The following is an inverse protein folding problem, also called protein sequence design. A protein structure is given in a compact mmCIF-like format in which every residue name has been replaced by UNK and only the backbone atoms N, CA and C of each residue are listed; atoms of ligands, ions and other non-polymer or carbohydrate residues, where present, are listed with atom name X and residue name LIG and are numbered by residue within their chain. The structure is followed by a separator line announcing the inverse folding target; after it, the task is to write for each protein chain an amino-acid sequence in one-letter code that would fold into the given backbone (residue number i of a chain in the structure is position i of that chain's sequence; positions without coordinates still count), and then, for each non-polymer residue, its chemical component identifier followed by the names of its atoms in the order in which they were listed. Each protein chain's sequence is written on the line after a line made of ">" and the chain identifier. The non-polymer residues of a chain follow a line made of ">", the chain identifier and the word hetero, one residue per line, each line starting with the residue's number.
data_IF_275612034199
#
_entry.id   IF_275612034199
#
_cell.length_a   1.000
_cell.length_b   1.000
_cell.length_c   1.000
_cell.angle_alpha   90.00
_cell.angle_beta   90.00
_cell.angle_gamma   90.00
#
_symmetry.space_group_name_H-M   'P 1'
#
loop_
_entity.id
_entity.type
_entity.pdbx_description
1 polymer ?
#
# COMPACT_ATOMS: atom_id res chain seq x y z
N UNK A 1 -24.47 20.73 23.00
CA UNK A 1 -22.99 20.91 22.39
C UNK A 1 -22.25 20.07 21.56
N UNK A 2 -21.87 19.58 22.49
CA UNK A 2 -20.62 18.71 22.23
C UNK A 2 -20.56 17.17 21.18
N UNK A 3 -22.11 16.89 20.73
CA UNK A 3 -22.66 15.96 20.24
C UNK A 3 -22.85 16.59 18.82
N UNK A 4 -23.08 18.00 18.82
CA UNK A 4 -23.67 18.64 17.54
C UNK A 4 -21.90 18.55 17.08
N UNK A 5 -21.18 19.32 18.03
CA UNK A 5 -19.57 19.11 17.44
C UNK A 5 -19.13 18.77 16.74
N UNK A 6 -19.26 17.35 17.30
CA UNK A 6 -18.56 16.10 16.73
C UNK A 6 -19.36 15.99 15.38
N UNK A 7 -20.47 16.07 15.22
CA UNK A 7 -21.21 15.71 13.73
C UNK A 7 -20.79 16.60 12.79
N UNK A 8 -20.26 17.64 12.87
CA UNK A 8 -20.14 19.03 12.34
C UNK A 8 -18.02 18.60 11.91
N UNK A 9 -17.60 18.15 12.66
CA UNK A 9 -16.19 17.61 12.48
C UNK A 9 -16.33 16.36 11.54
N UNK A 10 -17.09 15.69 11.88
CA UNK A 10 -17.39 14.59 10.99
C UNK A 10 -17.88 14.57 9.26
N UNK A 11 -18.44 15.68 9.41
CA UNK A 11 -19.23 15.94 8.06
C UNK A 11 -18.23 17.29 7.40
N UNK A 12 -17.27 17.86 8.11
CA UNK A 12 -15.92 18.25 7.52
C UNK A 12 -15.28 17.43 7.08
N UNK A 13 -14.95 16.31 6.91
CA UNK A 13 -13.77 15.29 7.13
C UNK A 13 -14.44 14.93 5.54
N UNK A 14 -16.17 15.17 5.60
CA UNK A 14 -16.28 14.32 3.95
C UNK A 14 -16.30 15.25 2.87
N UNK A 15 -15.74 16.45 3.03
CA UNK A 15 -15.12 17.18 2.10
C UNK A 15 -14.22 17.23 1.24
N UNK A 16 -13.25 16.72 1.59
CA UNK A 16 -12.08 16.67 0.94
C UNK A 16 -12.10 15.18 0.39
N UNK A 17 -11.41 15.55 -1.02
CA UNK A 17 -11.42 14.42 -1.91
C UNK A 17 -10.27 13.55 -1.57
N UNK A 18 -10.44 12.02 -1.44
CA UNK A 18 -9.08 11.19 -1.27
C UNK A 18 -8.85 10.75 -2.18
N UNK A 19 -7.25 10.54 -2.08
CA UNK A 19 -7.03 9.88 -3.51
C UNK A 19 -6.25 8.91 -3.15
N UNK A 20 -5.68 7.74 -3.06
CA UNK A 20 -4.63 6.21 -2.57
C UNK A 20 -5.50 5.17 -3.58
N UNK A 21 -4.01 4.92 -3.55
CA UNK A 21 -4.35 3.25 -4.60
C UNK A 21 -3.86 1.95 -3.99
N UNK A 22 -3.40 2.21 -2.78
CA UNK A 22 -2.32 1.23 -2.48
C UNK A 22 -3.26 -0.06 -2.34
N UNK A 23 -2.90 -1.45 -2.29
CA UNK A 23 -3.45 -2.44 -2.02
C UNK A 23 -3.96 -2.62 -0.59
N UNK A 24 -5.16 -3.07 -0.36
CA UNK A 24 -5.59 -3.08 1.23
C UNK A 24 -6.22 -4.47 1.09
N UNK A 25 -5.66 -5.21 2.32
CA UNK A 25 -6.21 -6.53 2.77
C UNK A 25 -7.80 -6.69 3.64
N UNK A 26 -8.56 -7.61 2.76
CA UNK A 26 -10.05 -7.85 3.73
C UNK A 26 -9.48 -7.93 5.52
N UNK A 27 -8.99 -8.66 5.59
CA UNK A 27 -8.50 -8.73 7.29
C UNK A 27 -7.48 -7.98 7.22
N UNK A 28 -7.86 -6.43 7.38
CA UNK A 28 -6.46 -5.64 7.74
C UNK A 28 -5.86 -5.66 9.51
N UNK A 29 -6.96 -5.94 9.79
CA UNK A 29 -6.28 -6.58 11.44
C UNK A 29 -4.96 -7.27 11.41
N UNK A 30 -5.00 -8.08 10.14
CA UNK A 30 -4.27 -9.31 10.55
C UNK A 30 -2.69 -8.60 10.05
N UNK A 31 -2.74 -7.61 8.99
CA UNK A 31 -1.75 -6.48 8.46
C UNK A 31 -1.36 -5.13 8.91
N UNK A 32 -0.96 -5.67 10.52
CA UNK A 32 -1.16 -4.58 11.37
C UNK A 32 -0.15 -3.22 10.65
N UNK A 33 1.57 -3.74 10.61
CA UNK A 33 2.29 -3.04 9.95
C UNK A 33 1.93 -2.35 8.34
N UNK A 34 1.15 -2.80 7.54
CA UNK A 34 0.88 -2.50 6.52
C UNK A 34 -0.04 -1.09 6.43
N UNK A 35 -1.19 -1.52 7.80
CA UNK A 35 -2.25 -0.36 8.11
C UNK A 35 -1.39 0.83 8.63
N UNK A 36 -0.37 0.77 9.47
CA UNK A 36 0.25 1.84 10.42
C UNK A 36 1.48 1.68 10.82
N UNK A 37 2.39 2.53 10.29
CA UNK A 37 3.84 1.96 10.85
C UNK A 37 4.10 1.80 12.71
N UNK A 38 3.39 2.46 13.10
CA UNK A 38 3.07 3.03 14.46
C UNK A 38 2.51 1.31 15.41
N UNK A 39 1.98 0.89 14.85
CA UNK A 39 1.60 -0.97 15.44
C UNK A 39 3.09 -1.48 15.70
N UNK A 40 4.59 -1.01 14.90
CA UNK A 40 5.86 -1.89 15.25
C UNK A 40 6.14 -2.29 16.74
N UNK A 41 6.37 -3.40 17.06
CA UNK A 41 6.43 -4.11 18.27
C UNK A 41 5.03 -3.83 19.26
N UNK A 42 3.91 -4.02 18.87
CA UNK A 42 2.72 -3.66 19.29
C UNK A 42 2.74 -5.25 20.31
N UNK A 43 2.97 -6.37 19.55
CA UNK A 43 3.05 -7.25 20.30
C UNK A 43 4.07 -7.94 21.42
N UNK A 44 3.83 -8.72 22.44
CA UNK A 44 4.74 -8.78 23.48
C UNK A 44 5.88 -9.76 22.87
N UNK A 45 5.99 -10.75 21.65
CA UNK A 45 6.82 -11.65 21.19
C UNK A 45 6.90 -10.96 19.34
N UNK A 46 7.86 -11.35 19.08
CA UNK A 46 8.38 -11.00 17.37
C UNK A 46 6.91 -11.86 17.08
N UNK A 47 6.81 -11.12 15.48
CA UNK A 47 5.70 -11.96 14.38
C UNK A 47 5.99 -11.61 13.14
N UNK A 48 5.72 -12.64 13.16
CA UNK A 48 5.83 -12.83 11.56
C UNK A 48 4.07 -12.68 10.44
N UNK A 49 3.85 -12.40 9.69
CA UNK A 49 2.54 -12.47 9.37
C UNK A 49 2.94 -12.36 7.72
N UNK A 50 2.15 -13.08 7.17
CA UNK A 50 1.86 -13.56 5.47
C UNK A 50 0.42 -13.30 4.64
N UNK A 51 0.64 -12.58 3.73
CA UNK A 51 -1.15 -12.18 3.59
C UNK A 51 -0.92 -12.54 1.99
N UNK A 52 -1.94 -12.88 1.57
CA UNK A 52 -2.37 -13.04 0.43
C UNK A 52 -3.48 -12.87 -0.11
N UNK A 53 -3.99 -11.65 -1.23
CA UNK A 53 -5.43 -11.46 -1.65
C UNK A 53 -5.53 -12.04 -3.21
N UNK A 54 -6.62 -12.26 -3.68
CA UNK A 54 -6.68 -12.29 -5.54
C UNK A 54 -7.99 -11.68 -5.81
N UNK A 55 -7.89 -10.37 -6.54
CA UNK A 55 -8.87 -9.66 -6.27
C UNK A 55 -9.25 -9.47 -7.91
N UNK A 56 -10.88 -10.15 -8.42
CA UNK A 56 -11.33 -10.56 -9.28
C UNK A 56 -10.44 -12.06 -10.01
N UNK A 57 -10.98 -12.88 -9.26
CA UNK A 57 -10.37 -14.17 -9.29
C UNK A 57 -10.96 -14.57 -10.62
N UNK A 58 -12.54 -14.63 -10.94
CA UNK A 58 -12.82 -14.75 -12.26
C UNK A 58 -12.65 -14.05 -13.62
N UNK A 59 -11.77 -12.89 -13.54
CA UNK A 59 -11.24 -12.31 -14.56
C UNK A 59 -9.33 -12.90 -14.69
N UNK A 60 -9.35 -12.67 -16.24
CA UNK A 60 -7.94 -13.35 -16.63
C UNK A 60 -7.03 -11.88 -16.08
N UNK A 61 -5.45 -11.89 -15.35
CA UNK A 61 -5.63 -10.09 -15.18
C UNK A 61 -6.32 -9.61 -14.11
N UNK A 62 -6.79 -10.13 -13.54
CA UNK A 62 -7.33 -10.05 -12.05
C UNK A 62 -5.92 -9.24 -11.42
N UNK A 63 -6.28 -8.64 -9.92
CA UNK A 63 -4.91 -8.19 -9.22
C UNK A 63 -4.55 -9.21 -7.85
N UNK A 64 -3.15 -9.55 -7.74
CA UNK A 64 -2.86 -10.91 -7.04
C UNK A 64 -1.75 -9.88 -5.85
N UNK A 65 -2.12 -9.88 -4.97
CA UNK A 65 -1.33 -8.77 -3.89
C UNK A 65 -1.06 -9.97 -2.73
N UNK A 66 0.52 -10.12 -2.32
CA UNK A 66 1.39 -10.58 -1.26
C UNK A 66 1.74 -9.53 -0.76
N UNK A 67 1.68 -9.91 0.51
CA UNK A 67 3.39 -9.54 1.34
C UNK A 67 3.30 -10.47 2.46
N UNK A 68 4.21 -10.20 3.12
CA UNK A 68 5.53 -10.84 4.36
C UNK A 68 6.27 -9.66 5.45
N UNK A 69 5.41 -10.13 6.67
CA UNK A 69 5.99 -8.99 7.08
C UNK A 69 6.26 -9.95 8.61
N UNK A 70 7.84 -8.89 9.43
CA UNK A 70 8.29 -9.39 10.51
C UNK A 70 8.16 -7.76 11.31
N UNK A 71 7.85 -8.36 12.53
CA UNK A 71 7.64 -7.38 13.55
C UNK A 71 8.40 -7.62 14.83
N UNK A 72 9.27 -7.05 15.97
CA UNK A 72 9.62 -7.20 17.15
C UNK A 72 8.85 -6.02 17.89
N UNK A 73 8.94 -6.07 18.82
CA UNK A 73 9.18 -5.48 20.15
C UNK A 73 10.91 -5.17 21.20
N UNK A 74 11.40 -4.14 21.07
CA UNK A 74 12.16 -4.08 21.99
C UNK A 74 12.35 -2.97 23.06
N UNK A 75 12.65 -3.95 24.34
CA UNK A 75 11.51 -3.29 25.27
C UNK A 75 12.10 -2.28 26.30
N UNK A 76 14.02 -2.88 26.11
CA UNK A 76 14.85 -1.86 26.74
C UNK A 76 14.90 -0.51 26.02
N UNK A 77 14.55 -0.43 24.68
CA UNK A 77 14.13 0.85 24.31
C UNK A 77 12.93 1.53 24.20
N UNK A 78 12.06 1.33 24.56
CA UNK A 78 10.71 1.64 24.57
C UNK A 78 10.26 1.43 22.77
N UNK A 79 10.65 0.25 22.07
CA UNK A 79 10.44 0.36 20.53
C UNK A 79 10.52 -0.82 20.29
N UNK A 80 9.93 -0.63 18.77
CA UNK A 80 9.62 -1.59 17.75
C UNK A 80 9.95 -1.32 16.82
N UNK A 81 10.52 -2.83 16.03
CA UNK A 81 11.03 -2.73 14.73
C UNK A 81 10.51 -3.97 13.60
N UNK A 82 10.31 -3.62 12.55
CA UNK A 82 9.39 -3.79 11.79
C UNK A 82 10.20 -3.99 10.12
N UNK A 83 9.95 -5.11 9.50
CA UNK A 83 10.25 -5.16 7.70
C UNK A 83 9.38 -6.09 7.45
N UNK A 84 9.30 -5.16 5.86
CA UNK A 84 7.68 -5.66 5.37
C UNK A 84 8.31 -5.83 3.45
N UNK A 85 8.02 -6.79 3.18
CA UNK A 85 7.69 -6.98 1.51
C UNK A 85 6.54 -6.98 1.16
N UNK A 86 5.99 -6.01 0.20
CA UNK A 86 4.57 -5.72 -0.43
C UNK A 86 4.86 -6.02 -1.91
N UNK A 87 4.29 -7.17 -2.72
CA UNK A 87 4.04 -7.48 -3.78
C UNK A 87 2.75 -7.36 -4.66
N UNK A 88 2.49 -6.63 -5.48
CA UNK A 88 1.18 -6.60 -6.32
C UNK A 88 1.46 -6.75 -7.73
N UNK A 89 0.80 -7.21 -8.37
CA UNK A 89 0.70 -7.71 -9.54
C UNK A 89 -0.83 -7.58 -10.01
N UNK A 90 -0.87 -6.83 -11.39
CA UNK A 90 -1.99 -6.27 -12.20
C UNK A 90 -1.53 -6.97 -13.43
N UNK A 91 -2.88 -7.32 -14.01
CA UNK A 91 -2.74 -7.76 -15.23
C UNK A 91 -2.04 -8.80 -15.52
N UNK A 92 -1.59 -10.36 -14.71
CA UNK A 92 -1.25 -11.17 -14.97
C UNK A 92 0.64 -10.95 -15.60
N UNK A 93 1.44 -10.03 -15.00
CA UNK A 93 2.76 -9.59 -15.00
C UNK A 93 2.28 -8.33 -15.87
N UNK A 94 1.61 -7.99 -16.49
CA UNK A 94 1.88 -6.81 -16.95
C UNK A 94 1.98 -5.24 -16.32
N UNK A 95 1.32 -5.13 -15.37
CA UNK A 95 2.15 -4.01 -14.08
C UNK A 95 2.37 -4.74 -12.90
N UNK A 96 3.86 -4.70 -12.15
CA UNK A 96 4.42 -5.68 -11.27
C UNK A 96 4.59 -4.24 -10.44
N UNK A 97 4.33 -3.80 -8.58
CA UNK A 97 5.00 -3.29 -8.04
C UNK A 97 5.72 -3.95 -7.02
N UNK A 98 6.58 -4.00 -6.15
CA UNK A 98 7.22 -4.59 -5.23
C UNK A 98 7.59 -3.35 -4.54
N UNK A 99 7.38 -3.21 -2.69
CA UNK A 99 7.48 -2.28 -1.90
C UNK A 99 8.28 -3.14 -0.75
N UNK A 100 9.43 -2.65 -0.54
CA UNK A 100 10.33 -2.75 0.83
C UNK A 100 10.15 -2.01 1.83
N UNK A 101 9.92 -2.24 3.04
CA UNK A 101 9.63 -0.84 3.71
C UNK A 101 10.59 -1.21 4.95
N UNK A 102 11.50 -0.70 5.67
CA UNK A 102 11.56 -0.83 7.57
C UNK A 102 10.98 0.50 8.10
N UNK A 103 11.02 -0.21 9.21
CA UNK A 103 9.38 0.40 10.15
C UNK A 103 10.38 0.33 11.44
N UNK A 104 10.00 2.03 11.96
CA UNK A 104 10.48 1.96 13.64
C UNK A 104 9.32 2.85 14.53
N UNK A 105 8.72 2.16 15.50
CA UNK A 105 8.03 2.61 16.58
C UNK A 105 8.77 3.18 17.61
N UNK A 106 8.63 3.82 18.33
CA UNK A 106 8.58 4.94 19.52
C UNK A 106 7.34 4.72 20.52
N UNK A 107 7.12 3.98 21.64
CA UNK A 107 6.35 3.93 22.46
C UNK A 107 6.65 5.01 24.23
N UNK A 108 5.54 5.76 24.28
CA UNK A 108 5.22 6.98 24.82
C UNK A 108 4.41 6.56 26.01
N UNK A 109 4.50 6.02 27.22
CA UNK A 109 3.96 5.87 27.96
C UNK A 109 3.08 6.96 28.90
N UNK A 110 2.04 7.36 28.91
CA UNK A 110 1.90 8.67 29.10
C UNK A 110 0.94 8.56 30.86
N UNK A 111 0.26 7.30 30.79
CA UNK A 111 -0.45 7.11 32.59
C UNK A 111 -0.31 5.61 32.41
N UNK A 112 -1.45 5.19 33.81
CA UNK A 112 -1.03 3.87 33.93
C UNK A 112 -1.45 2.57 32.85
N UNK A 113 -2.91 3.66 32.12
CA UNK A 113 -3.18 3.04 31.58
C UNK A 113 -4.07 3.48 30.06
N UNK A 114 -3.13 4.69 29.73
CA UNK A 114 -2.97 5.24 28.21
C UNK A 114 -1.33 5.64 27.60
N UNK A 115 -1.06 4.95 26.58
CA UNK A 115 0.17 5.20 26.12
C UNK A 115 -0.09 5.71 24.55
N UNK A 116 1.27 6.15 24.04
CA UNK A 116 1.19 6.84 22.40
C UNK A 116 2.35 5.74 21.82
N UNK A 117 1.94 5.63 20.77
CA UNK A 117 3.41 5.13 19.83
C UNK A 117 3.13 5.96 18.79
N UNK A 118 4.64 6.41 18.31
CA UNK A 118 4.78 6.73 16.47
C UNK A 118 5.39 5.95 15.64
N UNK A 119 5.01 6.08 14.79
CA UNK A 119 5.81 4.84 14.01
C UNK A 119 6.21 5.63 12.12
N UNK A 120 7.30 5.71 12.42
CA UNK A 120 8.12 6.14 10.50
C UNK A 120 8.44 4.77 10.33
N UNK A 121 8.42 5.10 8.83
CA UNK A 121 8.53 3.94 8.21
C UNK A 121 9.64 4.77 6.94
N UNK A 122 10.42 3.78 6.31
CA UNK A 122 10.98 4.42 4.92
C UNK A 122 11.37 2.60 4.31
N UNK A 123 11.55 3.24 2.79
CA UNK A 123 11.21 2.20 1.85
C UNK A 123 12.21 2.60 0.32
N UNK A 124 11.71 1.46 -0.65
CA UNK A 124 11.99 1.70 -1.59
C UNK A 124 11.01 0.92 -2.03
N UNK A 125 10.18 1.77 -3.46
CA UNK A 125 8.71 1.42 -4.23
C UNK A 125 9.44 1.14 -5.58
N UNK A 126 9.47 -0.51 -6.00
CA UNK A 126 10.30 -0.71 -7.65
C UNK A 126 8.63 -1.09 -8.23
N UNK A 127 8.19 -0.09 -9.79
CA UNK A 127 7.41 -0.58 -10.34
C UNK A 127 8.04 -0.80 -11.80
N UNK A 128 7.32 -1.94 -12.26
CA UNK A 128 7.61 -2.34 -13.61
C UNK A 128 6.60 -3.03 -14.77
N UNK A 129 6.49 -1.99 -15.56
CA UNK A 129 5.32 -2.72 -16.88
C UNK A 129 5.79 -2.78 -18.04
N UNK A 130 5.41 -4.19 -18.32
CA UNK A 130 5.77 -5.43 -19.74
C UNK A 130 4.83 -4.01 -20.63
N UNK A 131 5.66 -3.27 -21.40
CA UNK A 131 4.46 -2.54 -22.65
C UNK A 131 4.32 -3.03 -23.69
N UNK A 132 4.76 -4.25 -24.14
CA UNK A 132 4.74 -5.23 -25.91
C UNK A 132 3.24 -6.26 -24.87
N UNK A 133 3.04 -6.17 -23.71
CA UNK A 133 2.01 -6.94 -23.22
C UNK A 133 0.27 -6.10 -23.40
N UNK A 134 0.55 -5.10 -23.27
CA UNK A 134 -0.39 -3.47 -23.05
C UNK A 134 -1.12 -3.65 -24.66
N UNK A 135 -2.78 -3.90 -24.50
CA UNK A 135 -3.37 -3.23 -25.96
C UNK A 135 -3.83 -1.94 -25.63
N UNK A 136 -3.52 -1.35 -26.88
CA UNK A 136 -4.02 -0.13 -27.02
C UNK A 136 -5.57 0.25 -27.79
N UNK A 137 -5.99 1.10 -27.73
CA UNK A 137 -7.55 1.17 -28.65
C UNK A 137 -7.25 1.28 -30.31
N UNK A 138 -6.19 1.77 -30.72
CA UNK A 138 -6.15 1.76 -31.84
C UNK A 138 -5.63 0.45 -32.77
N UNK A 139 -5.08 -0.29 -31.81
CA UNK A 139 -4.86 -1.72 -32.32
C UNK A 139 -6.49 -2.42 -32.38
N UNK A 140 -7.50 -1.99 -32.06
CA UNK A 140 -8.73 -2.98 -31.38
C UNK A 140 -9.60 -2.49 -33.46
N UNK A 141 -9.23 -3.37 -34.12
CA UNK A 141 -10.27 -3.34 -34.93
C UNK A 141 -11.94 -3.99 -34.91
N UNK A 142 -13.24 -3.18 -35.08
CA UNK A 142 -14.03 -3.64 -34.66
C UNK A 142 -14.55 -5.21 -35.39
N UNK A 143 -14.01 -5.15 -35.86
CA UNK A 143 -14.73 -6.91 -36.68
C UNK A 143 -14.08 -7.69 -36.14
N UNK A 144 -12.24 -7.76 -36.01
CA UNK A 144 -11.20 -8.79 -35.82
C UNK A 144 -10.71 -8.44 -33.79
N UNK A 145 -11.19 -7.17 -33.42
CA UNK A 145 -10.61 -6.90 -32.34
C UNK A 145 -9.22 -6.40 -32.30
N UNK A 146 -8.11 -7.14 -31.21
CA UNK A 146 -6.96 -7.24 -30.97
C UNK A 146 -5.66 -7.63 -31.75
N UNK A 147 -6.45 -8.89 -33.07
CA UNK A 147 -6.41 -9.56 -33.47
C UNK A 147 -6.02 -9.60 -35.10
N UNK A 148 -4.96 -8.59 -35.96
CA UNK A 148 -5.04 -8.14 -37.68
C UNK A 148 -5.20 -9.84 -38.17
N UNK A 149 -5.10 -9.30 -39.32
CA UNK A 149 -5.14 -10.98 -40.66
C UNK A 149 -4.36 -11.97 -40.51
N UNK A 150 -4.57 -13.04 -39.53
CA UNK A 150 -3.55 -14.25 -39.46
C UNK A 150 -3.42 -14.53 -38.17
N UNK A 151 -3.70 -13.54 -37.23
CA UNK A 151 -3.72 -13.58 -35.98
C UNK A 151 -2.29 -12.80 -35.54
N UNK A 152 -1.78 -12.10 -35.83
CA UNK A 152 -0.71 -11.11 -35.83
C UNK A 152 -1.23 -9.61 -35.19
N UNK A 153 -0.95 -9.31 -34.04
CA UNK A 153 -1.56 -8.24 -33.47
C UNK A 153 -1.56 -6.63 -34.48
N UNK A 154 -2.30 -6.51 -34.24
CA UNK A 154 -2.29 -5.05 -35.15
C UNK A 154 -1.02 -4.07 -34.69
N UNK A 155 -0.59 -3.10 -35.36
CA UNK A 155 0.91 -2.79 -34.65
C UNK A 155 0.25 -1.10 -34.24
N UNK A 156 0.39 -0.78 -32.85
CA UNK A 156 0.14 0.59 -32.37
C UNK A 156 0.82 2.06 -32.59
N UNK A 157 0.67 2.93 -32.90
CA UNK A 157 1.28 4.19 -33.05
C UNK A 157 1.80 4.84 -31.84
N UNK A 158 1.16 4.08 -30.70
CA UNK A 158 1.93 4.59 -29.25
C UNK A 158 2.72 4.05 -28.68
N UNK A 159 3.95 5.60 -28.07
CA UNK A 159 5.31 4.82 -28.23
C UNK A 159 5.57 4.57 -26.47
N UNK A 160 6.55 3.87 -26.67
CA UNK A 160 6.89 3.35 -25.08
C UNK A 160 7.64 4.34 -24.45
N UNK A 161 6.98 4.57 -23.00
CA UNK A 161 8.53 5.15 -22.28
C UNK A 161 9.40 5.13 -21.97
N UNK A 162 10.43 5.64 -21.90
CA UNK A 162 11.89 5.88 -22.08
C UNK A 162 12.05 4.79 -20.80
N UNK A 163 11.27 4.62 -19.56
CA UNK A 163 11.38 4.13 -18.58
C UNK A 163 10.67 2.72 -18.01
N UNK A 164 10.55 1.69 -18.23
CA UNK A 164 9.72 0.91 -17.56
C UNK A 164 9.96 0.28 -16.34
N UNK A 165 10.79 0.67 -15.70
CA UNK A 165 11.37 0.00 -14.42
C UNK A 165 11.61 1.24 -14.00
N UNK A 166 10.82 2.04 -12.84
CA UNK A 166 11.29 2.23 -11.82
C UNK A 166 11.50 2.49 -10.33
N UNK A 167 12.41 2.92 -10.00
CA UNK A 167 12.72 2.53 -8.06
C UNK A 167 12.58 4.31 -7.72
N UNK A 168 11.64 3.65 -6.68
CA UNK A 168 11.37 5.27 -5.63
C UNK A 168 11.60 5.27 -4.05
N UNK A 169 12.17 6.11 -3.88
CA UNK A 169 11.83 6.17 -2.51
C UNK A 169 11.05 6.53 -1.55
N UNK A 170 10.73 6.04 -0.87
CA UNK A 170 9.07 6.11 0.13
C UNK A 170 9.57 6.37 1.52
N UNK A 171 8.61 7.25 2.20
CA UNK A 171 8.76 7.52 3.65
C UNK A 171 7.10 7.71 4.12
N UNK A 172 6.97 7.43 4.68
CA UNK A 172 5.87 7.21 6.11
C UNK A 172 5.59 7.72 7.19
N UNK A 173 5.00 7.75 7.86
CA UNK A 173 4.72 7.99 9.15
C UNK A 173 3.32 8.06 10.05
N UNK A 174 3.59 7.48 11.23
CA UNK A 174 1.76 6.96 11.87
C UNK A 174 1.76 7.10 13.22
N UNK A 175 0.80 7.25 13.88
CA UNK A 175 0.30 7.59 15.54
C UNK A 175 -0.56 6.76 16.07
N UNK A 176 -0.35 5.97 17.34
CA UNK A 176 -1.81 4.65 17.76
C UNK A 176 -1.49 5.59 19.14
N UNK A 177 -2.74 5.64 19.60
CA UNK A 177 -3.00 5.87 20.67
C UNK A 177 -3.79 4.28 21.40
N UNK A 178 -3.40 4.25 22.54
CA UNK A 178 -4.11 2.96 22.60
C UNK A 178 -4.04 2.91 24.53
N UNK A 179 -5.44 2.51 24.99
CA UNK A 179 -5.95 2.30 26.34
C UNK A 179 -6.61 0.77 26.57
N UNK A 180 -7.14 0.41 28.18
CA UNK A 180 -7.54 -0.60 28.07
C UNK A 180 -8.57 -1.29 27.16
N UNK A 181 -9.58 -0.28 26.90
CA UNK A 181 -10.62 -0.96 26.04
C UNK A 181 -11.09 0.19 24.89
N UNK A 182 -9.82 0.94 24.30
CA UNK A 182 -10.15 1.13 23.15
C UNK A 182 -9.13 1.87 22.47
N UNK A 183 -8.30 1.65 21.15
CA UNK A 183 -6.85 1.97 20.53
C UNK A 183 -7.64 3.04 19.23
N UNK A 184 -6.88 3.68 18.65
CA UNK A 184 -7.09 4.45 17.70
C UNK A 184 -5.98 5.05 17.22
N UNK A 185 -6.15 5.89 15.76
CA UNK A 185 -4.80 6.12 14.97
C UNK A 185 -4.77 6.47 14.02
N UNK A 186 -3.72 6.93 13.03
CA UNK A 186 -3.53 7.73 11.79
C UNK A 186 -2.73 7.22 11.20
N UNK A 187 -2.59 6.97 9.85
CA UNK A 187 -1.06 6.73 9.55
C UNK A 187 -1.23 7.31 7.78
N UNK A 188 -0.12 8.04 7.75
CA UNK A 188 0.05 8.76 6.58
C UNK A 188 1.20 8.10 5.82
N UNK A 189 0.51 7.43 4.53
CA UNK A 189 2.09 6.54 3.73
C UNK A 189 2.19 7.66 2.39
N UNK A 190 3.38 7.76 1.68
CA UNK A 190 3.69 8.54 0.66
C UNK A 190 3.76 9.68 1.15
N UNK A 191 4.76 10.69 2.11
CA UNK A 191 4.79 11.26 2.43
C UNK A 191 5.54 12.25 2.02
N UNK A 192 6.29 11.63 1.15
CA UNK A 192 7.54 12.33 0.11
C UNK A 192 6.58 12.38 -1.52
N UNK A 193 5.46 11.87 -1.71
CA UNK A 193 4.68 12.02 -2.84
C UNK A 193 5.18 11.29 -3.65
N UNK A 194 6.28 10.37 -3.97
CA UNK A 194 6.83 9.56 -4.78
C UNK A 194 6.19 9.39 -6.11
N UNK A 195 7.01 10.22 -7.20
CA UNK A 195 6.55 9.88 -8.76
C UNK A 195 6.23 8.36 -9.34
N UNK A 196 5.00 7.97 -8.93
CA UNK A 196 4.87 6.02 -9.73
C UNK A 196 4.38 6.18 -11.13
N UNK A 197 4.66 7.58 -11.86
CA UNK A 197 4.23 7.94 -13.04
C UNK A 197 4.99 7.25 -13.90
N UNK A 198 4.82 5.92 -15.53
CA UNK A 198 5.78 5.86 -16.00
C UNK A 198 5.94 7.01 -16.89
N UNK A 199 4.78 7.50 -17.93
CA UNK A 199 4.55 8.71 -18.69
C UNK A 199 5.31 10.01 -18.07
N UNK A 200 5.91 10.35 -18.95
CA UNK A 200 6.47 11.96 -18.54
C UNK A 200 5.29 13.00 -18.62
#
# INVERSE_FOLDING_TARGET
>A
MARQLLLLVLCLLFLFRLQGQDPIYSQFYAAPLQVNPAFAGTTLSPRVTANYRNEWAAYEGGYETYSVAYEQSIESLNSGIGLMVLGDDAGNGIYQTNRFVAVYGYRVQLSRSLAVRFGIEAGMIQSRLDWDRLIFPDQLDPLEGASGPGGAANPSEELPPDNLNRNLFDVGAGILVYGQRAYGGLSLKHLNSPDESLLD
#
